data_IF_962787709826
#
_entry.id   IF_962787709826
#
_cell.length_a   1.000
_cell.length_b   1.000
_cell.length_c   1.000
_cell.angle_alpha   90.00
_cell.angle_beta   90.00
_cell.angle_gamma   90.00
#
_symmetry.space_group_name_H-M   'P 1'
#
loop_
_entity.id
_entity.type
_entity.pdbx_description
1 polymer ?
#
# COMPACT_ATOMS: atom_id res chain seq x y z
N UNK A 1 26.05 -3.36 -2.97
CA UNK A 1 25.27 -2.31 -2.46
C UNK A 1 24.12 -2.96 -1.65
N UNK A 2 23.94 -4.41 -2.73
CA UNK A 2 22.68 -5.33 -1.61
C UNK A 2 22.53 -5.19 -0.43
N UNK A 3 24.60 -5.54 -0.04
CA UNK A 3 24.32 -6.00 1.38
C UNK A 3 24.22 -5.16 2.30
N UNK A 4 24.24 -3.79 2.03
CA UNK A 4 23.98 -2.38 2.60
C UNK A 4 22.57 -2.36 3.42
N UNK A 5 21.70 -3.19 2.76
CA UNK A 5 20.17 -2.62 2.41
C UNK A 5 19.65 -3.79 3.32
N UNK A 6 20.22 -4.97 3.19
CA UNK A 6 19.40 -5.89 4.15
C UNK A 6 19.84 -5.86 5.79
N UNK A 7 21.24 -4.74 6.10
CA UNK A 7 21.51 -4.35 7.44
C UNK A 7 20.45 -3.43 7.91
N UNK A 8 19.73 -2.23 7.22
CA UNK A 8 18.41 -1.50 7.54
C UNK A 8 17.27 -2.23 7.45
N UNK A 9 17.19 -3.31 6.55
CA UNK A 9 15.49 -3.82 7.18
C UNK A 9 15.75 -4.96 8.57
N UNK A 10 16.77 -5.49 8.69
CA UNK A 10 16.98 -5.71 10.10
C UNK A 10 16.71 -4.68 11.40
N UNK A 11 17.22 -3.41 10.78
CA UNK A 11 17.04 -2.48 11.83
C UNK A 11 15.39 -1.75 12.79
N UNK A 12 14.43 -2.34 11.67
CA UNK A 12 13.38 -1.74 11.33
C UNK A 12 12.57 -3.37 11.74
N UNK A 13 12.59 -4.21 11.09
CA UNK A 13 12.38 -5.68 11.54
C UNK A 13 12.15 -5.61 12.77
N UNK A 14 10.52 -5.73 13.42
CA UNK A 14 10.73 -6.00 14.79
C UNK A 14 10.76 -4.65 16.14
N UNK A 15 10.73 -3.62 15.43
CA UNK A 15 11.30 -2.50 16.80
C UNK A 15 11.00 -1.53 16.15
N UNK A 16 9.58 -1.43 17.02
CA UNK A 16 8.31 -0.39 16.85
C UNK A 16 8.96 1.32 17.57
N UNK A 17 10.06 1.28 18.42
CA UNK A 17 10.71 2.53 18.64
C UNK A 17 11.10 3.08 17.77
N UNK A 18 12.09 1.42 16.83
CA UNK A 18 12.94 2.68 15.33
C UNK A 18 12.16 3.54 14.55
N UNK A 19 10.93 2.56 14.41
CA UNK A 19 9.73 3.06 13.48
C UNK A 19 9.49 4.52 13.90
N UNK A 20 8.88 4.74 15.25
CA UNK A 20 8.35 5.84 15.97
C UNK A 20 9.61 7.19 15.91
N UNK A 21 10.44 7.20 16.26
CA UNK A 21 12.18 7.36 16.03
C UNK A 21 12.38 8.53 14.78
N UNK A 22 11.70 7.87 13.65
CA UNK A 22 12.04 8.14 12.00
C UNK A 22 11.73 9.76 11.66
N UNK A 23 12.76 10.14 11.65
CA UNK A 23 12.46 12.08 10.84
C UNK A 23 11.84 11.91 10.25
N UNK A 24 10.78 12.77 9.74
CA UNK A 24 9.89 12.93 8.70
C UNK A 24 10.80 13.58 7.19
N UNK A 25 11.93 14.31 7.59
CA UNK A 25 12.93 14.71 6.41
C UNK A 25 13.71 12.47 6.06
N UNK A 26 13.72 12.23 6.82
CA UNK A 26 14.52 10.81 6.58
C UNK A 26 13.74 10.01 5.53
N UNK A 27 11.94 9.80 6.01
CA UNK A 27 11.05 9.55 5.03
C UNK A 27 10.87 10.27 3.94
N UNK A 28 11.30 11.33 3.44
CA UNK A 28 11.35 12.55 2.57
C UNK A 28 12.14 11.78 1.50
N UNK A 29 13.64 11.52 2.42
CA UNK A 29 14.35 11.47 1.58
C UNK A 29 14.26 9.81 0.55
N UNK A 30 13.82 8.73 1.34
CA UNK A 30 13.56 7.20 1.07
C UNK A 30 12.50 7.47 0.15
N UNK A 31 11.28 8.68 -0.19
CA UNK A 31 10.69 8.63 -0.76
C UNK A 31 11.22 9.47 -2.46
N UNK A 32 12.07 9.89 -2.45
CA UNK A 32 12.50 10.92 -3.45
C UNK A 32 13.93 10.03 -3.94
N UNK A 33 14.57 8.99 -3.44
CA UNK A 33 15.18 7.89 -3.84
C UNK A 33 14.53 6.98 -4.83
N UNK A 34 13.24 6.61 -4.02
CA UNK A 34 12.26 5.31 -4.60
C UNK A 34 11.81 5.70 -6.18
N UNK A 35 11.29 7.57 -6.06
CA UNK A 35 11.49 8.49 -7.36
C UNK A 35 12.02 8.40 -8.30
N UNK A 36 13.75 8.80 -7.75
CA UNK A 36 14.47 8.80 -8.61
C UNK A 36 15.07 7.12 -9.36
N UNK A 37 15.15 6.23 -8.72
CA UNK A 37 15.80 5.26 -9.12
C UNK A 37 14.22 4.24 -9.79
N UNK A 38 12.90 4.43 -9.28
CA UNK A 38 11.94 3.79 -9.77
C UNK A 38 12.15 1.85 -10.11
N UNK A 39 11.56 1.29 -10.82
CA UNK A 39 11.74 -0.14 -11.18
C UNK A 39 13.61 -0.39 -10.56
N UNK A 40 14.08 0.34 -10.66
CA UNK A 40 15.52 0.08 -10.07
C UNK A 40 15.71 -0.31 -8.58
N UNK A 41 14.75 0.96 -8.06
CA UNK A 41 14.87 0.85 -6.67
C UNK A 41 13.61 0.21 -5.69
N UNK A 42 12.82 -0.45 -6.00
CA UNK A 42 11.80 -1.75 -5.51
C UNK A 42 12.05 -1.70 -3.86
N UNK A 43 13.56 -2.11 -3.38
CA UNK A 43 13.80 -2.31 -2.19
C UNK A 43 13.05 -0.92 -0.95
N UNK A 44 13.35 0.10 -1.76
CA UNK A 44 13.02 1.71 -1.11
C UNK A 44 11.61 1.81 -1.15
N UNK A 45 10.87 1.11 -1.34
CA UNK A 45 9.00 0.89 -1.46
C UNK A 45 9.01 -0.18 -0.41
N UNK A 46 9.51 -1.50 -0.37
CA UNK A 46 9.74 -2.38 1.05
C UNK A 46 10.31 -1.74 2.39
N UNK A 47 11.37 -0.75 2.13
CA UNK A 47 11.75 0.12 3.49
C UNK A 47 10.23 1.15 4.18
N UNK A 48 9.54 1.07 3.15
CA UNK A 48 8.39 2.41 3.53
C UNK A 48 7.79 1.11 4.42
N UNK A 49 7.08 0.31 3.83
CA UNK A 49 6.37 -0.42 3.69
C UNK A 49 6.27 -0.93 5.60
N UNK A 50 7.69 -1.08 5.87
CA UNK A 50 8.45 -1.23 6.86
C UNK A 50 8.58 0.15 7.99
N UNK A 51 8.07 1.11 7.56
CA UNK A 51 8.21 2.43 8.25
C UNK A 51 6.59 2.43 8.72
N UNK A 52 5.82 1.84 7.57
CA UNK A 52 3.97 2.51 8.13
C UNK A 52 3.63 1.61 8.92
N UNK A 53 3.94 0.04 8.56
CA UNK A 53 3.38 -0.64 9.64
C UNK A 53 4.44 -1.71 10.46
N UNK A 54 4.34 -1.87 11.08
CA UNK A 54 4.90 -3.16 11.87
C UNK A 54 4.93 -4.48 11.16
N UNK A 55 6.10 -5.25 10.96
CA UNK A 55 6.58 -6.10 10.62
C UNK A 55 5.92 -7.40 11.47
N UNK A 56 4.88 -8.30 10.91
CA UNK A 56 4.01 -9.52 11.29
C UNK A 56 2.67 -9.45 12.50
N UNK A 57 2.86 -7.94 12.28
CA UNK A 57 1.45 -7.43 13.35
C UNK A 57 0.16 -6.30 12.44
N UNK A 58 -0.92 -6.57 12.79
CA UNK A 58 -1.63 -5.27 12.27
C UNK A 58 -1.15 -3.53 12.92
N UNK A 59 -0.49 -3.81 13.56
CA UNK A 59 0.24 -2.40 14.06
C UNK A 59 0.54 -1.66 13.11
N UNK A 60 -0.41 -0.05 12.92
CA UNK A 60 -0.03 0.74 11.43
C UNK A 60 0.25 1.86 12.35
N UNK A 61 1.44 2.72 11.85
CA UNK A 61 1.77 3.94 11.97
C UNK A 61 1.23 4.95 11.61
N UNK A 62 0.12 5.75 12.06
CA UNK A 62 -0.61 6.62 11.46
C UNK A 62 0.38 7.85 11.19
N UNK A 63 0.88 8.54 11.80
CA UNK A 63 1.75 9.34 11.69
C UNK A 63 2.94 9.23 10.36
N UNK A 64 3.41 7.90 10.06
CA UNK A 64 4.30 7.98 9.21
C UNK A 64 3.48 7.65 8.06
N UNK A 65 1.86 6.51 7.77
CA UNK A 65 1.17 6.77 6.73
C UNK A 65 1.04 8.08 6.39
N UNK A 66 0.88 9.32 7.03
CA UNK A 66 0.62 10.08 6.92
C UNK A 66 1.79 11.10 5.86
N UNK A 67 3.06 11.14 6.24
CA UNK A 67 3.92 11.62 6.06
C UNK A 67 4.53 11.01 4.90
N UNK A 68 4.25 9.55 4.18
CA UNK A 68 4.88 8.84 3.57
C UNK A 68 3.68 9.09 2.12
N UNK A 69 2.72 8.68 2.48
CA UNK A 69 1.57 9.61 1.76
C UNK A 69 1.45 11.62 0.97
N UNK A 70 1.87 11.55 1.89
CA UNK A 70 2.48 12.95 1.19
C UNK A 70 3.27 13.26 0.36
N UNK A 71 4.70 12.53 1.08
CA UNK A 71 5.43 12.90 -0.04
C UNK A 71 5.28 11.88 -1.63
N UNK A 72 4.73 11.03 -1.37
CA UNK A 72 4.25 10.15 -2.78
C UNK A 72 3.50 11.02 -3.96
N UNK A 73 2.51 11.79 -3.03
CA UNK A 73 1.91 12.14 -3.84
C UNK A 73 2.45 13.53 -4.28
N UNK A 74 3.50 14.62 -4.02
CA UNK A 74 4.67 14.98 -3.77
C UNK A 74 5.22 15.00 -5.34
N UNK A 75 5.44 13.62 -5.48
CA UNK A 75 6.33 13.36 -6.43
C UNK A 75 5.72 11.94 -7.51
N UNK A 76 4.41 12.23 -7.74
CA UNK A 76 3.33 11.30 -8.27
C UNK A 76 3.43 10.25 -9.16
N UNK A 77 3.77 10.91 -10.23
CA UNK A 77 4.52 10.74 -11.73
C UNK A 77 5.78 10.25 -11.61
N UNK A 78 6.43 10.35 -10.67
CA UNK A 78 7.98 9.12 -10.77
C UNK A 78 7.73 8.19 -9.99
N UNK A 79 6.68 7.95 -8.98
CA UNK A 79 7.12 7.15 -7.84
C UNK A 79 5.64 5.95 -8.37
N UNK A 80 4.94 6.70 -8.40
CA UNK A 80 3.55 5.45 -9.04
C UNK A 80 3.40 6.05 -10.66
N UNK A 81 4.70 5.89 -11.16
CA UNK A 81 4.55 6.15 -12.98
C UNK A 81 3.71 4.91 -13.64
N UNK A 82 4.19 3.89 -12.87
CA UNK A 82 3.61 2.16 -13.24
C UNK A 82 1.84 2.17 -13.19
N UNK A 83 1.32 3.17 -12.66
CA UNK A 83 0.04 3.18 -12.39
C UNK A 83 -0.31 3.83 -13.48
N UNK A 84 0.03 5.38 -14.06
CA UNK A 84 -0.07 5.96 -14.74
C UNK A 84 -0.11 5.06 -16.31
N UNK A 85 0.40 4.28 -16.51
CA UNK A 85 0.53 3.09 -17.77
C UNK A 85 -0.99 3.02 -18.20
N UNK A 86 -1.13 2.47 -19.15
CA UNK A 86 -2.11 2.44 -20.19
C UNK A 86 -2.46 1.26 -19.48
N UNK A 87 -3.78 0.56 -18.98
CA UNK A 87 -4.14 -0.61 -19.03
C UNK A 87 -3.14 -2.06 -19.32
N UNK A 88 -3.47 -1.91 -20.80
CA UNK A 88 -2.67 -3.21 -21.64
C UNK A 88 -1.15 -3.53 -20.95
N UNK A 89 -0.78 -2.44 -21.09
CA UNK A 89 0.80 -2.35 -20.24
C UNK A 89 0.82 -2.56 -19.05
N UNK A 90 -0.04 -2.03 -18.18
CA UNK A 90 -0.32 -2.77 -16.65
C UNK A 90 -0.37 -4.35 -16.79
N UNK A 91 -1.04 -5.06 -17.64
CA UNK A 91 -1.52 -6.56 -17.63
C UNK A 91 -0.18 -6.82 -18.55
N UNK A 92 0.67 -6.32 -19.05
CA UNK A 92 1.28 -6.71 -19.63
C UNK A 92 2.92 -7.10 -18.90
N UNK A 93 2.98 -6.08 -17.96
CA UNK A 93 3.62 -6.02 -16.60
C UNK A 93 3.34 -7.67 -15.71
N UNK A 94 2.12 -8.10 -15.82
CA UNK A 94 1.84 -9.05 -14.80
C UNK A 94 1.83 -10.33 -15.27
N UNK A 95 2.40 -10.46 -16.57
CA UNK A 95 1.82 -11.88 -17.76
C UNK A 95 3.52 -12.00 -18.66
N UNK A 96 4.28 -11.06 -18.91
CA UNK A 96 5.41 -11.09 -19.66
C UNK A 96 6.65 -11.37 -18.40
N UNK A 97 7.78 -11.99 -19.27
CA UNK A 97 8.15 -12.74 -18.38
C UNK A 97 9.48 -11.60 -17.69
N UNK A 98 9.92 -10.81 -19.23
CA UNK A 98 11.24 -9.90 -19.52
C UNK A 98 10.62 -8.50 -18.46
N UNK A 99 10.01 -8.72 -18.04
CA UNK A 99 9.34 -7.10 -16.95
C UNK A 99 9.40 -7.43 -15.81
N UNK A 100 10.26 -8.04 -15.50
CA UNK A 100 9.94 -8.69 -13.80
C UNK A 100 10.54 -7.49 -12.77
N UNK A 101 11.36 -6.51 -13.35
CA UNK A 101 12.22 -5.28 -12.40
C UNK A 101 10.84 -4.73 -11.83
N UNK A 102 10.58 -4.28 -13.29
CA UNK A 102 8.59 -3.10 -13.11
C UNK A 102 7.69 -4.21 -12.13
N UNK A 103 7.48 -5.85 -12.25
CA UNK A 103 6.53 -6.15 -11.82
C UNK A 103 7.13 -5.88 -10.22
N UNK A 104 8.36 -6.50 -9.90
CA UNK A 104 8.56 -6.22 -8.39
C UNK A 104 8.39 -4.96 -7.97
N UNK A 105 8.43 -4.01 -8.65
CA UNK A 105 8.01 -2.95 -8.22
C UNK A 105 6.92 -2.25 -8.07
N UNK A 106 5.89 -2.90 -9.14
CA UNK A 106 4.32 -2.04 -9.05
C UNK A 106 3.87 -3.11 -8.08
N UNK A 107 4.13 -4.16 -7.86
CA UNK A 107 3.89 -5.03 -6.19
C UNK A 107 3.96 -4.29 -5.14
N UNK A 108 5.60 -4.31 -4.96
CA UNK A 108 5.90 -3.65 -3.89
C UNK A 108 4.68 -1.78 -3.61
N UNK A 109 4.26 -1.46 -4.36
CA UNK A 109 4.19 -0.14 -4.54
C UNK A 109 2.43 -0.42 -4.08
N UNK A 110 2.05 -1.27 -4.29
CA UNK A 110 0.58 -1.72 -4.19
C UNK A 110 0.63 -2.26 -2.90
N UNK A 111 1.60 -2.97 -2.25
CA UNK A 111 1.38 -3.42 -1.31
C UNK A 111 1.51 -2.24 -0.01
N UNK A 112 2.72 -1.34 -0.17
CA UNK A 112 2.79 0.22 0.30
C UNK A 112 1.39 0.60 0.43
N UNK A 113 1.16 1.06 -0.75
CA UNK A 113 -0.53 1.77 -0.48
C UNK A 113 -1.73 0.96 0.18
N UNK A 114 -1.71 -0.38 0.03
CA UNK A 114 -2.37 -0.79 0.81
C UNK A 114 -2.42 -0.84 2.48
N UNK A 115 -0.82 -0.92 2.99
CA UNK A 115 -0.62 -0.84 4.18
C UNK A 115 -0.68 0.77 4.44
N UNK A 116 -0.51 1.62 3.26
CA UNK A 116 -0.71 3.41 3.71
C UNK A 116 -2.54 3.59 4.29
N UNK A 117 -3.36 2.67 3.56
CA UNK A 117 -4.83 3.19 3.85
C UNK A 117 -5.22 1.96 4.80
N UNK A 118 -4.44 0.80 5.57
CA UNK A 118 -4.88 -0.24 6.29
C UNK A 118 -4.89 0.83 7.68
N UNK A 119 -5.80 0.78 9.09
CA UNK A 119 -6.05 1.30 10.17
C UNK A 119 -7.24 2.81 9.87
N UNK A 120 -7.69 2.83 9.18
CA UNK A 120 -9.21 3.30 9.26
C UNK A 120 -8.97 5.10 9.20
N UNK A 121 -7.96 5.33 7.88
CA UNK A 121 -7.59 6.52 8.21
C UNK A 121 -8.77 6.81 6.48
N UNK A 122 -9.38 7.78 6.04
CA UNK A 122 -10.48 8.19 5.06
C UNK A 122 -10.14 8.90 4.37
N UNK A 123 -9.03 9.81 4.94
CA UNK A 123 -8.41 10.61 4.00
C UNK A 123 -7.18 9.63 3.01
N UNK A 124 -6.42 9.00 3.47
CA UNK A 124 -5.34 8.18 2.97
C UNK A 124 -6.50 7.04 1.75
N UNK A 125 -7.61 6.75 2.87
CA UNK A 125 -8.52 5.79 1.55
C UNK A 125 -9.00 7.06 0.17
N UNK A 126 -9.41 8.13 0.58
CA UNK A 126 -9.94 8.75 -0.44
C UNK A 126 -8.79 9.22 -1.43
N UNK A 127 -7.41 9.11 -0.75
CA UNK A 127 -6.63 9.56 -2.30
C UNK A 127 -6.23 8.10 -2.87
N UNK A 128 -6.10 6.67 -1.91
CA UNK A 128 -5.89 5.74 -2.87
C UNK A 128 -6.59 5.40 -3.86
N UNK A 129 -8.39 5.93 -3.22
CA UNK A 129 -9.20 5.49 -4.28
C UNK A 129 -9.09 6.41 -5.91
N UNK A 130 -8.42 7.10 -5.60
CA UNK A 130 -8.02 8.05 -6.51
C UNK A 130 -6.84 7.70 -7.37
N UNK A 131 -6.31 6.73 -6.89
CA UNK A 131 -5.06 6.38 -7.47
C UNK A 131 -4.97 4.63 -7.67
N UNK A 132 -5.57 4.69 -7.31
CA UNK A 132 -6.66 3.25 -8.09
C UNK A 132 -7.91 2.50 -7.91
N UNK A 133 -8.36 3.61 -8.78
CA UNK A 133 -9.99 3.24 -9.05
C UNK A 133 -9.98 1.75 -8.83
N UNK A 134 -11.80 1.16 -8.72
CA UNK A 134 -12.41 0.29 -8.13
C UNK A 134 -11.71 -0.81 -9.43
N UNK A 135 -12.53 -0.35 -10.28
CA UNK A 135 -12.57 -0.73 -11.52
C UNK A 135 -11.07 -1.07 -12.00
N UNK A 136 -10.23 -0.97 -12.10
CA UNK A 136 -8.98 -1.09 -12.46
C UNK A 136 -8.83 -2.41 -11.45
N UNK A 137 -8.95 -2.66 -10.10
CA UNK A 137 -8.34 -3.80 -9.60
C UNK A 137 -9.25 -4.64 -9.38
N UNK A 138 -10.66 -4.68 -9.99
CA UNK A 138 -11.42 -5.70 -10.65
C UNK A 138 -11.13 -6.28 -11.54
N UNK A 139 -10.49 -5.82 -12.67
CA UNK A 139 -10.19 -6.24 -14.07
C UNK A 139 -8.90 -7.10 -14.10
N UNK A 140 -7.78 -6.47 -12.97
CA UNK A 140 -6.90 -7.61 -12.62
C UNK A 140 -7.51 -8.55 -11.95
N UNK A 141 -8.19 -8.66 -11.24
CA UNK A 141 -8.75 -9.68 -10.27
C UNK A 141 -9.66 -10.80 -10.65
N UNK A 142 -10.44 -10.26 -12.11
CA UNK A 142 -10.92 -10.77 -12.81
C UNK A 142 -10.09 -11.49 -13.92
N UNK A 143 -9.06 -11.04 -14.89
CA UNK A 143 -8.61 -11.73 -15.63
C UNK A 143 -7.82 -12.80 -15.18
N UNK A 144 -8.07 -13.71 -16.14
CA UNK A 144 -7.90 -15.50 -16.34
C UNK A 144 -6.09 -15.62 -16.54
N UNK A 145 -5.82 -14.44 -17.16
CA UNK A 145 -4.11 -14.69 -18.42
C UNK A 145 -2.96 -14.38 -16.82
N UNK A 146 -3.57 -13.76 -15.25
CA UNK A 146 -2.66 -13.66 -14.47
C UNK A 146 -2.75 -14.45 -13.34
N UNK A 147 -1.68 -14.51 -12.84
CA UNK A 147 -1.05 -15.72 -11.98
C UNK A 147 -1.83 -15.06 -10.32
N UNK A 148 -2.44 -16.38 -9.83
CA UNK A 148 -3.57 -15.80 -8.58
C UNK A 148 -2.22 -15.64 -7.51
N UNK A 149 -1.19 -15.74 -7.55
CA UNK A 149 -0.01 -15.20 -6.94
C UNK A 149 0.09 -14.20 -6.85
N UNK A 150 0.11 -13.31 -8.22
CA UNK A 150 0.23 -11.36 -8.81
C UNK A 150 -0.98 -11.01 -7.95
N UNK A 151 -2.07 -11.76 -7.68
CA UNK A 151 -3.87 -11.12 -7.30
C UNK A 151 -3.26 -10.01 -5.72
N UNK A 152 -2.54 -11.34 -5.42
CA UNK A 152 -3.08 -10.88 -3.81
C UNK A 152 -2.71 -9.58 -3.20
N UNK A 153 -1.72 -8.39 -4.05
CA UNK A 153 -1.50 -7.09 -3.72
C UNK A 153 -2.91 -6.41 -4.28
N UNK A 154 -3.01 -6.36 -5.17
CA UNK A 154 -4.58 -5.90 -5.93
C UNK A 154 -5.24 -6.16 -4.52
N UNK A 155 -6.02 -7.82 -4.13
CA UNK A 155 -6.83 -7.96 -3.01
C UNK A 155 -6.78 -7.55 -1.78
N UNK A 156 -5.08 -7.06 -1.72
CA UNK A 156 -5.02 -6.37 -0.02
C UNK A 156 -5.12 -4.58 -0.78
N UNK A 157 -5.22 -4.05 -1.73
CA UNK A 157 -5.76 -2.37 -2.25
C UNK A 157 -7.01 -2.74 -1.68
N UNK A 158 -8.03 -3.44 -2.91
CA UNK A 158 -9.59 -3.93 -3.02
C UNK A 158 -10.17 -3.48 -1.05
N UNK A 159 -9.22 -4.63 -0.21
CA UNK A 159 -9.93 -4.86 0.99
C UNK A 159 -9.76 -3.36 1.98
N UNK A 160 -8.70 -3.16 1.90
CA UNK A 160 -8.26 -2.05 2.88
C UNK A 160 -8.58 -0.44 2.02
N UNK A 161 -9.00 -0.41 1.07
CA UNK A 161 -9.76 0.75 -0.19
C UNK A 161 -10.76 0.64 -0.02
N UNK A 162 -11.23 -0.32 -0.04
CA UNK A 162 -12.99 -0.07 -0.26
C UNK A 162 -13.90 -0.76 0.58
N UNK A 163 -13.44 -1.82 0.71
CA UNK A 163 -14.00 -2.93 1.74
C UNK A 163 -14.22 -3.02 3.12
N UNK A 164 -13.28 -2.34 3.71
CA UNK A 164 -13.08 -2.03 5.18
C UNK A 164 -14.87 -0.98 5.24
N UNK A 165 -15.91 -1.66 6.15
CA UNK A 165 -16.95 -1.25 6.82
C UNK A 165 -16.57 0.07 8.00
N UNK A 166 -16.49 0.68 7.27
CA UNK A 166 -16.99 1.81 8.85
C UNK A 166 -17.97 0.64 10.06
N UNK A 167 -17.03 0.52 10.91
CA UNK A 167 -17.50 -0.06 11.73
C UNK A 167 -18.42 0.59 12.76
N UNK A 168 -19.80 1.28 11.99
CA UNK A 168 -21.01 2.15 12.61
C UNK A 168 -21.64 0.71 12.52
N UNK A 169 -22.13 0.07 13.74
CA UNK A 169 -23.07 -0.65 13.85
C UNK A 169 -23.71 0.59 14.23
N UNK A 170 -24.55 1.11 13.50
CA UNK A 170 -25.74 1.69 13.89
C UNK A 170 -26.56 0.90 14.97
N UNK A 171 -26.38 1.13 16.38
CA UNK A 171 -27.18 0.33 17.71
C UNK A 171 -28.89 0.35 17.05
N UNK A 172 -29.01 -1.39 16.42
CA UNK A 172 -30.18 -1.31 16.25
C UNK A 172 -30.76 -1.27 17.68
N UNK A 173 -30.74 -0.73 18.36
CA UNK A 173 -31.61 -0.22 19.32
C UNK A 173 -32.90 -0.94 19.78
N UNK A 174 -32.56 -1.98 20.13
CA UNK A 174 -33.68 -2.85 20.97
C UNK A 174 -34.94 -2.35 20.79
N UNK A 175 -35.92 -2.83 20.09
CA UNK A 175 -37.46 -2.87 19.99
C UNK A 175 -37.69 -3.68 21.06
N UNK A 176 -38.05 -2.99 22.35
CA UNK A 176 -38.40 -4.11 23.55
C UNK A 176 -40.15 -4.15 22.76
N UNK A 177 -40.13 -5.80 22.80
CA UNK A 177 -41.52 -6.12 23.04
C UNK A 177 -41.97 -6.15 24.03
N UNK A 178 -43.56 -5.32 24.59
CA UNK A 178 -44.33 -5.36 25.73
C UNK A 178 -44.78 -6.72 25.70
N UNK A 179 -44.51 -7.27 26.87
CA UNK A 179 -45.10 -8.59 27.11
C UNK A 179 -46.47 -7.79 28.12
N UNK A 180 -47.26 -7.46 27.50
CA UNK A 180 -48.62 -7.63 28.78
C UNK A 180 -49.40 -8.77 28.31
N UNK A 181 -49.87 -9.65 29.85
CA UNK A 181 -50.56 -10.50 30.35
C UNK A 181 -51.99 -10.46 29.84
#
# INVERSE_FOLDING_TARGET
>A
MTKCLIFHVQVFYGNQNTCLKINPRQIQKIVNRAADLQEKGPEFLDLLSMIVKVAGTDLTLKRNQAYVMKYIMQNYKKVAFVLDLPREEREAILTQPDKMSRLRYYICLLDLLAACAEGENLFIESLCQTILPMEDLLAILNNPAIDNVLKKPFLRCLHHVYMKSTGNVVDMQTSEIPHDT
#
